data_IF_893336928368
#
_entry.id   IF_893336928368
#
_cell.length_a   1.000
_cell.length_b   1.000
_cell.length_c   1.000
_cell.angle_alpha   90.00
_cell.angle_beta   90.00
_cell.angle_gamma   90.00
#
_symmetry.space_group_name_H-M   'P 1'
#
loop_
_entity.id
_entity.type
_entity.pdbx_description
1 polymer ?
#
# COMPACT_ATOMS: atom_id res chain seq x y z
N UNK A 1 9.88 -21.77 8.15
CA UNK A 1 8.40 -20.82 8.14
C UNK A 1 8.06 -19.87 6.92
N UNK A 2 7.46 -20.17 6.11
CA UNK A 2 6.67 -19.26 4.79
C UNK A 2 6.80 -17.64 6.26
N UNK A 3 7.62 -17.15 5.61
CA UNK A 3 7.56 -14.86 5.57
C UNK A 3 6.28 -14.75 5.67
N UNK A 4 5.72 -14.65 6.78
CA UNK A 4 4.15 -13.88 6.69
C UNK A 4 4.57 -12.10 6.45
N UNK A 5 4.68 -11.38 5.26
CA UNK A 5 4.75 -10.56 4.88
C UNK A 5 3.23 -9.72 4.74
N UNK A 6 3.29 -8.65 4.89
CA UNK A 6 1.91 -7.64 4.73
C UNK A 6 1.99 -6.75 4.41
N UNK A 7 1.25 -5.75 2.92
CA UNK A 7 0.91 -4.75 2.57
C UNK A 7 0.32 -3.89 3.63
N UNK A 8 0.93 -2.74 3.84
CA UNK A 8 0.12 -1.93 4.50
C UNK A 8 -0.45 -0.78 3.50
N UNK A 9 -1.47 0.03 3.36
CA UNK A 9 -2.45 0.42 2.63
C UNK A 9 -2.29 1.83 3.00
N UNK A 10 -2.54 3.13 2.59
CA UNK A 10 -3.31 4.03 3.08
C UNK A 10 -4.05 4.58 4.15
N UNK A 11 -5.17 3.56 3.32
CA UNK A 11 -6.68 3.80 4.11
C UNK A 11 -6.49 3.17 5.84
N UNK A 12 -5.59 2.00 5.89
CA UNK A 12 -5.13 1.38 7.28
C UNK A 12 -4.19 2.30 8.19
N UNK A 13 -3.73 2.52 7.38
CA UNK A 13 -2.64 3.86 8.03
C UNK A 13 -3.08 4.81 8.72
N UNK A 14 -4.04 5.46 8.17
CA UNK A 14 -4.83 6.40 8.47
C UNK A 14 -6.00 6.10 9.28
N UNK A 15 -6.64 5.07 9.25
CA UNK A 15 -7.71 4.83 10.40
C UNK A 15 -7.07 4.33 11.67
N UNK A 16 -5.73 3.62 11.50
CA UNK A 16 -4.75 3.12 12.80
C UNK A 16 -4.67 4.40 13.68
N UNK A 17 -4.32 5.60 12.85
CA UNK A 17 -4.03 6.83 13.50
C UNK A 17 -4.44 7.70 13.91
N UNK A 18 -6.22 7.72 13.16
CA UNK A 18 -6.96 9.02 13.38
C UNK A 18 -8.10 8.23 14.26
N UNK A 19 -8.07 8.79 15.53
CA UNK A 19 -8.88 8.60 16.86
C UNK A 19 -10.34 8.78 16.76
N UNK A 20 -10.67 9.81 15.84
CA UNK A 20 -12.13 10.25 15.58
C UNK A 20 -12.58 9.51 14.11
N UNK A 21 -11.65 8.43 13.72
CA UNK A 21 -12.10 7.31 12.45
C UNK A 21 -12.93 6.54 13.39
N UNK A 22 -14.35 5.71 12.96
CA UNK A 22 -15.53 5.26 13.30
C UNK A 22 -14.83 3.55 13.08
N UNK A 23 -13.81 3.21 12.83
CA UNK A 23 -13.22 2.02 12.24
C UNK A 23 -11.68 2.05 13.26
N UNK A 24 -11.23 3.36 14.06
CA UNK A 24 -9.64 3.38 14.67
C UNK A 24 -9.78 2.39 15.58
N UNK A 25 -11.05 1.93 16.60
CA UNK A 25 -10.67 1.14 17.94
C UNK A 25 -10.84 -0.13 17.20
N UNK A 26 -11.33 -0.61 16.00
CA UNK A 26 -11.30 -1.80 15.48
C UNK A 26 -9.30 -2.27 14.85
N UNK A 27 -9.51 -1.11 14.45
CA UNK A 27 -8.04 -0.98 13.74
C UNK A 27 -6.84 -1.39 14.61
N UNK A 28 -7.03 -0.24 15.50
CA UNK A 28 -6.15 -0.67 17.03
C UNK A 28 -6.01 -2.06 17.40
N UNK A 29 -7.08 -2.74 17.55
CA UNK A 29 -7.36 -4.00 18.25
C UNK A 29 -6.79 -5.20 17.36
N UNK A 30 -6.95 -4.81 15.70
CA UNK A 30 -6.24 -5.98 14.94
C UNK A 30 -4.63 -5.76 14.87
N UNK A 31 -4.21 -4.18 14.95
CA UNK A 31 -2.83 -4.01 14.86
C UNK A 31 -1.80 -4.69 16.27
N UNK A 32 -2.40 -4.48 17.53
CA UNK A 32 -2.11 -5.51 18.46
C UNK A 32 -1.77 -6.69 18.58
N UNK A 33 -3.01 -7.28 17.51
CA UNK A 33 -2.77 -8.76 17.31
C UNK A 33 -1.92 -9.34 16.16
N UNK A 34 -1.36 -8.58 15.20
CA UNK A 34 -0.76 -8.84 14.44
C UNK A 34 0.35 -8.69 14.31
N UNK A 35 0.78 -7.23 15.03
CA UNK A 35 2.51 -6.50 15.56
C UNK A 35 3.36 -7.57 15.87
N UNK A 36 3.16 -8.11 16.64
CA UNK A 36 4.73 -9.24 16.79
C UNK A 36 4.28 -10.36 16.24
N UNK A 37 2.99 -10.61 15.17
CA UNK A 37 3.08 -12.21 14.35
C UNK A 37 3.36 -12.17 13.10
N UNK A 38 3.76 -11.06 12.41
CA UNK A 38 3.92 -10.45 11.43
C UNK A 38 5.16 -10.27 11.34
N UNK A 39 5.86 -11.05 9.95
CA UNK A 39 7.76 -10.74 9.88
C UNK A 39 8.09 -9.73 9.19
N UNK A 40 7.38 -9.24 8.53
CA UNK A 40 7.71 -7.67 7.85
C UNK A 40 6.37 -7.13 7.14
N UNK A 41 6.30 -5.83 7.73
CA UNK A 41 5.30 -5.24 7.31
C UNK A 41 6.14 -4.42 6.02
N UNK A 42 5.32 -4.14 4.62
CA UNK A 42 5.53 -3.43 3.62
C UNK A 42 4.74 -2.25 2.95
N UNK A 43 5.53 -1.23 2.64
CA UNK A 43 4.41 -0.29 2.20
C UNK A 43 5.43 0.79 1.00
N UNK A 44 4.81 1.78 0.74
CA UNK A 44 5.25 2.15 -0.70
C UNK A 44 5.91 3.63 -0.05
N UNK A 45 6.79 4.61 -1.34
CA UNK A 45 6.71 5.76 -1.19
C UNK A 45 5.54 6.60 -1.12
N UNK A 46 4.99 6.16 -2.04
CA UNK A 46 3.54 6.84 -2.52
C UNK A 46 2.41 6.85 -1.19
N UNK A 47 2.16 5.85 -0.64
CA UNK A 47 1.31 5.46 0.60
C UNK A 47 2.39 6.57 1.69
N UNK A 48 3.23 6.49 1.91
CA UNK A 48 4.01 7.09 2.50
C UNK A 48 3.32 8.63 2.51
N UNK A 49 3.73 9.33 1.05
CA UNK A 49 3.01 10.68 0.21
C UNK A 49 1.59 10.68 0.71
N UNK A 50 0.68 9.75 0.62
CA UNK A 50 -0.81 10.03 0.65
C UNK A 50 -0.88 10.46 2.54
N UNK A 51 -0.48 9.72 2.96
CA UNK A 51 -0.35 9.56 4.70
C UNK A 51 -0.07 11.01 5.32
N UNK A 52 1.59 11.81 4.51
CA UNK A 52 1.69 12.57 5.17
C UNK A 52 0.84 13.68 4.77
N UNK A 53 0.52 13.81 3.67
CA UNK A 53 -0.46 14.56 2.61
C UNK A 53 -1.58 14.96 3.68
N UNK A 54 -2.20 13.96 3.76
CA UNK A 54 -3.42 13.26 4.36
C UNK A 54 -3.36 14.46 5.22
N UNK A 55 -2.70 13.97 6.55
CA UNK A 55 -2.84 14.20 8.37
C UNK A 55 -2.10 16.26 8.12
N UNK A 56 -1.40 16.09 7.06
CA UNK A 56 -1.30 17.58 7.31
C UNK A 56 -2.04 18.54 6.37
N UNK A 57 -2.61 18.36 5.64
CA UNK A 57 -4.03 18.99 5.19
C UNK A 57 -4.74 19.25 6.13
N UNK A 58 -4.54 18.66 7.38
CA UNK A 58 -5.89 18.61 8.08
C UNK A 58 -5.12 19.29 9.81
N UNK A 59 -4.24 19.62 9.72
CA UNK A 59 -3.62 20.26 11.01
C UNK A 59 -3.04 19.48 11.95
N UNK A 60 -2.74 18.02 11.28
CA UNK A 60 -2.01 17.34 12.42
C UNK A 60 -0.64 16.73 12.01
N UNK A 61 0.11 17.96 12.15
CA UNK A 61 1.65 18.00 11.66
C UNK A 61 2.55 17.09 12.57
N UNK A 62 2.35 17.35 14.03
CA UNK A 62 2.53 16.75 14.67
C UNK A 62 2.89 14.91 14.65
N UNK A 63 1.28 14.94 15.22
CA UNK A 63 1.09 13.35 14.23
C UNK A 63 1.49 12.82 13.29
N UNK A 64 1.81 13.32 11.95
CA UNK A 64 2.59 12.86 10.97
C UNK A 64 3.81 12.99 10.69
N UNK A 65 4.68 13.96 11.34
CA UNK A 65 5.80 13.44 11.56
C UNK A 65 5.92 12.30 12.37
N UNK A 66 5.28 11.84 13.37
CA UNK A 66 5.62 10.93 14.28
C UNK A 66 5.14 9.10 13.51
N UNK A 67 3.77 9.58 12.99
CA UNK A 67 3.39 8.73 11.72
C UNK A 67 4.06 8.11 11.08
N UNK A 68 5.03 9.27 10.11
CA UNK A 68 6.69 9.15 9.24
C UNK A 68 7.56 8.38 9.77
N UNK A 69 7.70 9.14 10.78
CA UNK A 69 9.08 8.16 11.75
C UNK A 69 8.75 6.83 11.85
N UNK A 70 7.72 6.32 12.31
CA UNK A 70 7.42 5.09 12.33
C UNK A 70 7.54 3.98 11.20
N UNK A 71 7.07 4.56 10.28
CA UNK A 71 7.20 4.29 8.68
C UNK A 71 8.74 3.65 7.91
N UNK A 72 9.39 5.10 8.48
CA UNK A 72 10.09 5.34 7.63
C UNK A 72 11.61 4.38 8.65
N UNK A 73 11.64 4.33 9.77
CA UNK A 73 12.52 4.07 10.94
C UNK A 73 12.45 2.64 11.61
N UNK A 74 11.35 2.07 12.11
CA UNK A 74 10.83 0.82 12.16
C UNK A 74 11.74 -0.41 11.54
N UNK A 75 12.04 -1.12 12.52
CA UNK A 75 12.57 -2.03 11.86
C UNK A 75 11.70 -3.80 11.30
N UNK A 76 10.66 -2.91 11.59
CA UNK A 76 9.56 -4.36 10.97
C UNK A 76 8.98 -3.85 9.95
N UNK A 77 9.22 -2.55 9.33
CA UNK A 77 8.51 -1.56 8.01
C UNK A 77 9.68 -1.66 7.08
N UNK A 78 9.64 -1.96 6.15
CA UNK A 78 10.13 -2.13 4.59
C UNK A 78 9.44 -0.77 3.83
N UNK A 79 10.14 0.19 3.83
CA UNK A 79 9.31 1.23 2.86
C UNK A 79 10.04 0.66 1.69
N UNK A 80 9.17 0.19 0.63
CA UNK A 80 9.52 0.69 -1.35
C UNK A 80 9.50 1.81 -1.50
N UNK A 81 10.46 2.14 -2.14
CA UNK A 81 10.29 3.41 -2.89
C UNK A 81 9.98 3.24 -4.52
N UNK A 82 9.58 3.92 -4.83
CA UNK A 82 8.90 3.61 -5.96
C UNK A 82 10.08 4.18 -6.81
N UNK A 83 10.99 3.37 -7.93
CA UNK A 83 11.59 4.33 -8.84
C UNK A 83 10.41 4.37 -10.41
N UNK A 84 11.29 4.75 -11.18
CA UNK A 84 10.90 4.95 -12.54
C UNK A 84 10.39 3.96 -13.08
N UNK A 85 10.62 2.51 -12.87
CA UNK A 85 10.23 1.51 -13.44
C UNK A 85 8.91 1.27 -13.02
N UNK A 86 8.39 0.84 -11.55
CA UNK A 86 7.63 0.49 -10.86
C UNK A 86 6.70 1.78 -10.84
N UNK A 87 6.96 3.19 -11.19
CA UNK A 87 5.93 4.21 -11.64
C UNK A 87 5.35 3.60 -13.32
N UNK A 88 5.95 3.26 -14.19
CA UNK A 88 5.75 3.30 -15.37
C UNK A 88 4.81 2.06 -15.28
N UNK A 89 4.87 0.81 -14.76
CA UNK A 89 4.92 -0.63 -14.74
C UNK A 89 3.09 -0.41 -14.28
N UNK A 90 2.92 0.43 -12.61
CA UNK A 90 1.60 1.06 -11.95
C UNK A 90 1.15 1.61 -13.05
N UNK A 91 1.46 2.63 -14.31
CA UNK A 91 1.07 3.33 -14.60
C UNK A 91 0.61 2.41 -16.12
N UNK A 92 1.28 1.43 -16.59
CA UNK A 92 0.39 0.63 -17.53
C UNK A 92 -0.25 -0.03 -16.52
N UNK A 93 -0.52 -1.02 -16.01
CA UNK A 93 -1.81 -1.62 -15.03
C UNK A 93 -3.10 -0.48 -15.10
N UNK A 94 -2.60 0.56 -14.51
CA UNK A 94 -3.52 1.69 -14.47
C UNK A 94 -4.23 2.15 -15.38
N UNK A 95 -3.73 2.04 -16.58
CA UNK A 95 -4.64 2.42 -18.10
C UNK A 95 -5.38 1.18 -18.65
N UNK A 96 -4.72 -0.46 -18.21
CA UNK A 96 -5.42 -1.31 -18.56
C UNK A 96 -7.22 -1.71 -17.54
N UNK A 97 -6.73 -0.96 -16.68
CA UNK A 97 -8.01 -1.18 -15.25
C UNK A 97 -8.95 -0.47 -15.44
N UNK A 98 -9.40 0.05 -16.30
CA UNK A 98 -10.59 1.61 -16.47
C UNK A 98 -12.04 1.08 -16.17
N UNK A 99 -11.98 -0.43 -15.63
CA UNK A 99 -13.52 -1.03 -15.17
C UNK A 99 -13.45 -0.75 -13.81
N UNK A 100 -12.30 -0.71 -13.05
CA UNK A 100 -11.75 -0.25 -11.70
C UNK A 100 -11.80 1.36 -11.10
N UNK A 101 -12.67 1.41 -10.17
CA UNK A 101 -11.94 2.90 -8.95
C UNK A 101 -10.51 2.39 -8.72
N UNK A 102 -9.40 2.08 -9.24
CA UNK A 102 -7.88 2.40 -8.54
C UNK A 102 -7.66 3.82 -8.57
N UNK A 103 -6.69 4.05 -7.67
CA UNK A 103 -5.85 5.18 -7.97
C UNK A 103 -4.47 4.66 -8.47
N UNK A 104 -3.84 5.96 -9.52
CA UNK A 104 -2.32 4.80 -9.15
C UNK A 104 -1.56 4.60 -8.06
N UNK A 105 -1.50 5.15 -7.15
CA UNK A 105 -1.65 4.58 -5.56
C UNK A 105 -1.51 2.98 -5.61
N UNK A 106 -2.57 2.66 -5.87
CA UNK A 106 -3.20 0.88 -5.57
C UNK A 106 -2.57 0.50 -6.74
N UNK A 107 -2.46 1.02 -8.14
CA UNK A 107 -2.13 0.00 -9.04
C UNK A 107 -0.42 -0.21 -8.48
N UNK A 108 0.29 0.95 -8.56
CA UNK A 108 1.84 0.46 -7.88
C UNK A 108 1.95 -0.62 -7.25
N UNK A 109 0.96 -0.43 -6.01
CA UNK A 109 0.84 -1.36 -4.86
C UNK A 109 0.72 -2.80 -5.16
N UNK A 110 -0.35 -3.10 -6.21
CA UNK A 110 -0.39 -4.51 -6.70
C UNK A 110 1.08 -4.71 -7.62
N UNK A 111 1.42 -4.62 -8.60
CA UNK A 111 2.92 -4.76 -8.73
C UNK A 111 3.78 -4.52 -8.25
N UNK A 112 3.71 -4.22 -6.49
CA UNK A 112 4.87 -4.02 -5.56
C UNK A 112 4.28 -5.67 -4.96
N UNK A 113 3.18 -5.46 -4.67
CA UNK A 113 2.78 -6.77 -3.83
C UNK A 113 3.28 -8.42 -4.51
N UNK A 114 3.19 -8.26 -6.17
CA UNK A 114 3.59 -8.81 -6.93
C UNK A 114 5.00 -9.46 -6.94
N UNK A 115 5.64 -8.33 -7.41
CA UNK A 115 6.90 -8.42 -7.43
C UNK A 115 8.12 -9.20 -5.89
N UNK A 116 7.12 -8.67 -4.78
CA UNK A 116 7.81 -9.00 -3.74
C UNK A 116 7.17 -10.29 -2.68
N UNK A 117 6.34 -11.23 -3.75
CA UNK A 117 5.24 -11.99 -3.72
C UNK A 117 4.82 -12.06 -2.24
N UNK A 118 4.00 -10.96 -2.15
CA UNK A 118 3.20 -10.64 -0.69
C UNK A 118 1.91 -10.62 -1.14
N UNK A 119 1.07 -11.44 -0.35
CA UNK A 119 -0.49 -12.01 -0.84
C UNK A 119 -1.19 -11.34 0.45
N UNK A 120 -1.03 -10.74 1.49
CA UNK A 120 -1.66 -10.07 2.11
C UNK A 120 -1.39 -8.99 2.16
N UNK A 121 -3.03 -7.90 2.33
CA UNK A 121 -2.86 -6.78 2.59
C UNK A 121 -3.93 -6.07 3.96
N UNK A 122 -3.37 -5.31 4.28
CA UNK A 122 -4.14 -4.84 5.44
C UNK A 122 -4.56 -3.20 4.66
N UNK A 123 -5.97 -2.99 4.72
CA UNK A 123 -6.54 -1.81 4.05
C UNK A 123 -8.42 -1.70 4.80
N UNK A 124 -8.76 -0.47 4.45
CA UNK A 124 -10.14 -0.75 5.09
C UNK A 124 -11.19 0.18 3.50
N UNK A 125 -12.32 -0.99 3.75
CA UNK A 125 -12.97 -1.29 2.80
C UNK A 125 -13.87 0.31 2.53
N UNK A 126 -13.38 1.10 1.40
CA UNK A 126 -14.32 2.23 0.86
C UNK A 126 -14.38 2.05 -0.97
N UNK A 127 -13.81 0.48 -1.19
CA UNK A 127 -14.09 0.67 -3.06
C UNK A 127 -13.49 -1.18 -2.80
N UNK A 128 -14.50 -1.64 -3.46
CA UNK A 128 -13.89 -3.19 -3.91
C UNK A 128 -12.90 -3.41 -4.17
N UNK A 129 -12.55 -4.00 -3.13
CA UNK A 129 -11.18 -5.30 -2.98
C UNK A 129 -11.53 -6.60 -2.84
N UNK A 130 -11.07 -8.02 -3.39
CA UNK A 130 -11.58 -8.89 -3.79
C UNK A 130 -12.32 -9.30 -2.16
N UNK A 131 -13.47 -9.84 -2.49
CA UNK A 131 -14.54 -10.71 -1.47
C UNK A 131 -13.65 -11.78 -1.00
N UNK A 132 -13.11 -11.91 0.11
CA UNK A 132 -12.86 -12.74 0.99
C UNK A 132 -13.80 -12.36 2.60
N UNK A 133 -14.39 -13.52 3.10
CA UNK A 133 -15.62 -13.36 4.34
C UNK A 133 -14.51 -13.03 5.58
N UNK A 134 -15.76 -12.16 5.95
CA UNK A 134 -15.60 -11.87 7.65
C UNK A 134 -14.78 -10.86 8.17
N UNK A 135 -14.83 -9.83 8.27
CA UNK A 135 -15.66 -8.38 9.22
C UNK A 135 -15.16 -6.82 9.13
N UNK A 136 -16.67 -6.46 9.29
CA UNK A 136 -17.45 -5.17 9.06
C UNK A 136 -15.91 -4.23 8.73
N UNK A 137 -14.51 -3.63 8.76
CA UNK A 137 -13.68 -2.72 9.05
C UNK A 137 -12.71 -2.51 8.70
N UNK A 138 -11.86 -4.28 8.60
CA UNK A 138 -10.70 -4.27 8.51
C UNK A 138 -10.40 -5.30 7.38
N UNK A 139 -10.65 -4.96 6.07
CA UNK A 139 -10.06 -6.01 5.15
C UNK A 139 -8.57 -6.73 5.19
N UNK A 140 -8.39 -7.89 5.48
CA UNK A 140 -7.20 -8.40 5.14
C UNK A 140 -7.52 -9.01 4.36
N UNK A 141 -7.48 -8.40 2.25
CA UNK A 141 -7.15 -9.57 1.63
C UNK A 141 -6.48 -10.39 1.05
N UNK A 142 -6.76 -11.43 0.95
CA UNK A 142 -5.50 -12.13 0.36
C UNK A 142 -5.65 -12.49 -1.11
N UNK A 143 -4.75 -11.96 -1.69
CA UNK A 143 -4.78 -11.27 -3.11
C UNK A 143 -4.71 -12.82 -3.93
N UNK A 144 -5.35 -13.15 -4.18
CA UNK A 144 -4.83 -14.14 -5.69
C UNK A 144 -4.57 -13.47 -6.60
N UNK A 145 -3.24 -13.55 -7.32
CA UNK A 145 -2.51 -12.78 -8.53
C UNK A 145 -3.03 -12.95 -9.62
N UNK A 146 -3.88 -11.83 -9.97
CA UNK A 146 -4.42 -11.67 -11.32
C UNK A 146 -2.99 -12.21 -12.24
N UNK A 147 -3.06 -13.44 -13.46
CA UNK A 147 -1.95 -14.13 -13.67
C UNK A 147 -1.99 -13.03 -15.06
N UNK A 148 -1.47 -11.59 -14.87
CA UNK A 148 -1.05 -11.13 -15.98
C UNK A 148 0.34 -10.32 -15.19
N UNK A 149 1.71 -10.60 -15.55
CA UNK A 149 2.51 -9.98 -16.51
C UNK A 149 3.43 -12.04 -16.88
N UNK A 150 2.93 -12.26 -17.90
CA UNK A 150 4.12 -13.32 -18.17
C UNK A 150 4.35 -12.87 -19.93
N UNK A 151 3.70 -11.95 -20.29
CA UNK A 151 4.03 -11.84 -21.87
C UNK A 151 4.13 -10.29 -22.58
N UNK A 152 4.35 -9.41 -21.68
CA UNK A 152 4.77 -7.96 -22.82
C UNK A 152 5.96 -7.64 -21.90
N UNK A 153 6.71 -8.01 -23.03
CA UNK A 153 7.72 -7.17 -22.85
C UNK A 153 7.21 -5.57 -23.14
N UNK A 154 6.93 -4.96 -22.47
CA UNK A 154 6.21 -3.44 -22.49
C UNK A 154 7.67 -2.55 -23.68
N UNK A 155 7.38 -2.32 -24.43
CA UNK A 155 8.46 -1.43 -25.25
C UNK A 155 8.26 0.20 -24.82
N UNK A 156 8.65 -0.11 -23.66
CA UNK A 156 9.08 1.69 -23.22
C UNK A 156 10.70 2.08 -23.21
N UNK A 157 11.11 2.23 -24.38
CA UNK A 157 11.93 3.25 -24.54
C UNK A 157 11.93 4.67 -23.24
N UNK A 158 12.54 4.28 -22.42
CA UNK A 158 12.79 5.26 -21.28
C UNK A 158 13.09 6.51 -22.59
N UNK A 159 12.54 7.78 -22.66
CA UNK A 159 13.07 8.60 -23.48
C UNK A 159 14.61 8.47 -22.98
N UNK A 160 15.40 8.73 -23.51
CA UNK A 160 16.79 9.01 -23.24
C UNK A 160 17.14 10.45 -22.60
N UNK A 161 15.75 11.48 -22.62
CA UNK A 161 15.99 13.24 -22.06
C UNK A 161 15.56 13.45 -20.61
N UNK A 162 15.44 12.26 -19.71
CA UNK A 162 15.30 12.06 -18.53
C UNK A 162 16.58 12.34 -17.49
N UNK A 163 17.93 11.95 -18.25
CA UNK A 163 18.88 11.77 -17.94
C UNK A 163 20.19 12.71 -18.17
N UNK A 164 19.91 14.09 -18.35
CA UNK A 164 20.88 14.84 -19.01
C UNK A 164 19.88 16.51 -18.15
N UNK A 165 20.20 16.51 -17.22
CA UNK A 165 20.90 18.12 -16.80
C UNK A 165 20.78 17.77 -14.91
#
# INVERSE_FOLDING_TARGET
MPTRKVFLDTSYLLTLELANDQNHQAAQAHWQQVVTNVNAFITTSYIFYEVVTYFNSRNHHAKVVQVGNYLLLSPSVQLVHVDETLFYLGWAYFQQHKDKKYSLTDSISFIIMQQYDIYSVYAIDNSECLKSSERKAIIICSFEMPALIKSAAIPFSVPSRCIQN
#
